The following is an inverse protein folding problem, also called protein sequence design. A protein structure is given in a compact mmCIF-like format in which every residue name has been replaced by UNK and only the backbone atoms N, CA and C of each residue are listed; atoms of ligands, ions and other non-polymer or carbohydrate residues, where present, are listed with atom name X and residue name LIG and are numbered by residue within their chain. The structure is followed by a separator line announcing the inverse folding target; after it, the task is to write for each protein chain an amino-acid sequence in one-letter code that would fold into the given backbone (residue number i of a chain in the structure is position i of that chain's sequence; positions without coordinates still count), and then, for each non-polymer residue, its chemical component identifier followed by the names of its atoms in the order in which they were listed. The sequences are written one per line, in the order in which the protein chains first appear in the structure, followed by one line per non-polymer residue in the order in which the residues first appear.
data_IF_362690569395
#
_entry.id   IF_362690569395
#
_cell.length_a   1.000
_cell.length_b   1.000
_cell.length_c   1.000
_cell.angle_alpha   90.00
_cell.angle_beta   90.00
_cell.angle_gamma   90.00
#
_symmetry.space_group_name_H-M   'P 1'
#
loop_
_entity.id
_entity.type
_entity.pdbx_description
1 polymer ?
#
# COMPACT_ATOMS: atom_id res chain seq x y z
N UNK A 1 -1.70 6.46 -0.83
CA UNK A 1 -0.86 7.77 -1.96
C UNK A 1 0.48 8.35 -1.63
N UNK A 2 1.53 7.72 -1.93
CA UNK A 2 3.02 7.97 -1.80
C UNK A 2 3.19 8.48 -3.15
N UNK A 3 2.50 9.13 -4.04
CA UNK A 3 3.34 9.21 -5.44
C UNK A 3 3.57 10.45 -5.67
N UNK A 4 3.46 11.51 -4.46
CA UNK A 4 3.59 12.88 -4.43
C UNK A 4 4.69 13.50 -4.64
N UNK A 5 5.81 12.91 -3.88
CA UNK A 5 7.01 13.51 -3.26
C UNK A 5 8.42 13.42 -4.19
N UNK A 6 7.96 13.24 -5.63
CA UNK A 6 8.92 13.17 -6.53
C UNK A 6 9.66 14.35 -6.82
N UNK A 7 10.56 15.22 -6.38
CA UNK A 7 11.55 15.77 -6.60
C UNK A 7 12.11 15.91 -8.42
N UNK A 8 11.19 16.99 -9.57
CA UNK A 8 11.85 16.17 -10.61
C UNK A 8 13.31 16.96 -10.82
N UNK A 9 13.93 15.75 -10.88
CA UNK A 9 15.18 15.72 -11.84
C UNK A 9 16.75 16.83 -11.46
N UNK A 10 17.57 16.08 -10.90
CA UNK A 10 18.61 16.20 -10.55
C UNK A 10 19.16 14.71 -10.82
N UNK A 11 19.87 14.75 -12.46
CA UNK A 11 20.51 13.90 -12.85
C UNK A 11 22.27 13.54 -11.65
N UNK A 12 22.24 12.67 -11.11
CA UNK A 12 24.25 12.84 -10.26
C UNK A 12 23.69 11.46 -9.72
N UNK A 13 24.40 10.91 -10.34
CA UNK A 13 24.83 9.52 -10.58
C UNK A 13 24.62 8.19 -9.50
N UNK A 14 23.82 7.19 -10.09
CA UNK A 14 22.87 6.35 -9.62
C UNK A 14 23.67 5.00 -9.20
N UNK A 15 24.54 5.53 -8.10
CA UNK A 15 24.55 4.03 -7.08
C UNK A 15 25.26 4.44 -5.30
N UNK A 16 24.92 5.90 -4.88
CA UNK A 16 25.23 5.68 -3.70
C UNK A 16 23.87 5.91 -2.51
N UNK A 17 22.69 6.38 -3.03
CA UNK A 17 21.70 7.16 -1.93
C UNK A 17 20.77 5.51 -1.69
N UNK A 18 20.75 4.66 -1.79
CA UNK A 18 19.96 3.38 -1.19
C UNK A 18 20.66 2.76 -0.22
N UNK A 19 22.11 3.41 -0.21
CA UNK A 19 22.80 2.71 0.73
C UNK A 19 23.30 3.72 2.65
N UNK A 20 22.71 4.97 1.97
CA UNK A 20 22.95 5.98 3.17
C UNK A 20 21.70 6.53 4.13
N UNK A 21 20.85 5.76 4.47
CA UNK A 21 19.91 6.19 5.48
C UNK A 21 19.80 4.49 6.51
N UNK A 22 21.53 4.16 6.59
CA UNK A 22 22.07 3.69 8.05
C UNK A 22 21.79 4.39 8.85
N UNK A 23 21.66 6.07 9.35
CA UNK A 23 22.22 6.66 9.95
C UNK A 23 21.04 7.91 10.64
N UNK A 24 20.56 7.41 11.60
CA UNK A 24 20.10 7.80 12.98
C UNK A 24 18.96 9.71 12.90
N UNK A 25 18.78 9.82 11.65
CA UNK A 25 18.11 10.57 11.12
C UNK A 25 16.53 10.39 10.80
N UNK A 26 15.42 10.79 11.08
CA UNK A 26 13.85 10.29 10.66
C UNK A 26 13.42 11.58 9.44
N UNK A 27 13.87 10.78 8.49
CA UNK A 27 13.88 12.04 7.61
C UNK A 27 12.00 12.19 7.27
N UNK A 28 12.03 13.32 7.19
CA UNK A 28 10.77 13.98 6.87
C UNK A 28 9.60 13.58 5.75
N UNK A 29 10.28 12.66 4.49
CA UNK A 29 9.76 12.07 3.41
C UNK A 29 9.24 10.34 4.58
N UNK A 30 10.27 10.12 5.60
CA UNK A 30 9.31 8.77 5.93
C UNK A 30 8.65 8.99 6.99
N UNK A 31 8.22 10.43 7.66
CA UNK A 31 7.23 10.54 8.54
C UNK A 31 5.70 10.87 7.57
N UNK A 32 5.64 11.72 6.87
CA UNK A 32 4.73 11.75 5.53
C UNK A 32 4.37 10.83 5.17
N UNK A 33 5.02 10.05 4.99
CA UNK A 33 4.60 8.47 4.21
C UNK A 33 3.95 7.12 4.94
N UNK A 34 4.65 7.47 6.54
CA UNK A 34 4.05 6.70 7.58
C UNK A 34 2.33 7.06 7.85
N UNK A 35 2.70 8.68 7.96
CA UNK A 35 1.49 9.25 8.14
C UNK A 35 -0.11 9.05 7.01
N UNK A 36 0.61 9.25 5.87
CA UNK A 36 -0.27 8.89 4.49
C UNK A 36 -0.73 7.01 4.85
N UNK A 37 -0.03 6.06 5.29
CA UNK A 37 -0.15 4.85 5.34
C UNK A 37 -1.13 4.57 6.29
N UNK A 38 -1.06 5.16 7.58
CA UNK A 38 -2.12 5.76 8.69
C UNK A 38 -3.51 5.94 8.22
N UNK A 39 -3.69 7.13 7.36
CA UNK A 39 -4.73 7.57 6.74
C UNK A 39 -5.40 6.15 5.90
N UNK A 40 -4.60 5.57 5.23
CA UNK A 40 -5.29 4.36 4.35
C UNK A 40 -5.72 3.39 5.39
N UNK A 41 -4.77 3.14 6.44
CA UNK A 41 -5.07 1.75 7.32
C UNK A 41 -6.68 2.86 8.25
N UNK A 42 -6.63 3.82 8.67
CA UNK A 42 -7.83 4.46 8.84
C UNK A 42 -9.16 4.44 7.95
N UNK A 43 -9.24 4.47 6.56
CA UNK A 43 -9.90 4.34 5.27
C UNK A 43 -10.34 2.73 5.53
N UNK A 44 -9.43 2.06 5.45
CA UNK A 44 -9.99 0.34 5.62
C UNK A 44 -10.78 0.27 6.38
N UNK A 45 -10.08 1.14 7.99
CA UNK A 45 -10.97 0.40 9.28
C UNK A 45 -12.29 1.14 9.15
N UNK A 46 -12.62 2.17 8.33
CA UNK A 46 -14.05 3.17 8.61
C UNK A 46 -14.92 2.11 7.53
N UNK A 47 -13.81 1.46 6.35
CA UNK A 47 -15.11 1.19 5.39
C UNK A 47 -15.96 -0.04 5.68
N UNK A 48 -14.62 -1.12 6.40
CA UNK A 48 -15.03 -2.28 6.87
C UNK A 48 -16.15 -2.21 7.88
N UNK A 49 -16.17 -1.33 8.66
CA UNK A 49 -17.38 -1.32 9.50
C UNK A 49 -18.88 -0.29 9.08
N UNK A 50 -18.77 -0.44 7.61
CA UNK A 50 -19.88 -0.03 7.21
C UNK A 50 -20.10 -0.55 5.73
N UNK A 51 -19.53 -1.52 4.81
CA UNK A 51 -19.65 -1.82 4.02
C UNK A 51 -18.41 -3.39 3.67
N UNK A 52 -18.94 -4.12 2.45
CA UNK A 52 -17.85 -5.24 2.67
C UNK A 52 -17.01 -4.86 1.50
N UNK A 53 -15.36 -5.37 1.75
CA UNK A 53 -14.66 -5.22 1.00
C UNK A 53 -14.65 -5.89 -0.40
N UNK A 54 -15.57 -6.55 -0.42
CA UNK A 54 -15.80 -7.20 -1.68
C UNK A 54 -16.48 -6.35 -3.40
N UNK A 55 -16.69 -5.34 -2.50
CA UNK A 55 -17.00 -4.14 -3.67
C UNK A 55 -16.14 -2.53 -3.92
N UNK A 56 -15.08 -3.14 -3.52
CA UNK A 56 -13.75 -1.88 -3.06
C UNK A 56 -13.10 -1.77 -4.54
N UNK A 57 -13.06 -0.91 -5.10
CA UNK A 57 -12.71 -0.73 -6.47
C UNK A 57 -10.81 -1.88 -6.42
N UNK A 58 -10.58 -1.98 -7.65
CA UNK A 58 -9.51 -2.31 -7.65
C UNK A 58 -7.69 -2.33 -7.26
N UNK A 59 -7.96 -0.41 -7.52
CA UNK A 59 -6.92 0.31 -6.90
C UNK A 59 -6.88 -0.26 -5.04
N UNK A 60 -8.01 -0.17 -4.78
CA UNK A 60 -7.65 -0.48 -3.21
C UNK A 60 -6.25 -1.62 -2.94
N UNK A 61 -6.38 -2.56 -3.40
CA UNK A 61 -5.67 -3.37 -3.04
C UNK A 61 -4.02 -2.75 -3.49
N UNK A 62 -3.87 -1.96 -4.08
CA UNK A 62 -2.43 -1.59 -4.18
C UNK A 62 -2.17 -0.60 -3.18
N UNK A 63 -3.26 0.62 -2.32
CA UNK A 63 -3.09 1.16 -1.68
C UNK A 63 -3.05 0.62 0.02
N UNK A 64 -3.31 -0.86 0.13
CA UNK A 64 -3.58 -1.31 1.31
C UNK A 64 -2.11 -2.14 1.52
N UNK A 65 -1.88 -3.11 0.32
CA UNK A 65 -0.36 -3.32 -0.03
C UNK A 65 0.96 -2.25 0.03
N UNK A 66 0.58 -0.63 -0.40
CA UNK A 66 1.67 -0.38 -0.24
C UNK A 66 1.68 0.35 1.24
N UNK A 67 0.67 0.47 1.94
CA UNK A 67 0.67 1.21 3.31
C UNK A 67 1.47 0.09 4.15
N UNK A 68 1.14 -0.96 3.77
CA UNK A 68 1.56 -2.85 4.30
C UNK A 68 2.90 -2.74 4.45
N UNK A 69 3.60 -2.16 3.70
CA UNK A 69 5.37 -2.31 3.27
C UNK A 69 5.98 -1.46 4.30
N UNK A 70 5.28 -0.04 4.00
CA UNK A 70 5.54 1.09 5.13
C UNK A 70 5.25 1.10 5.98
N UNK A 71 4.28 -0.06 6.42
CA UNK A 71 4.60 -0.33 8.16
C UNK A 71 5.20 -1.43 8.68
N UNK A 72 5.53 -2.25 7.81
CA UNK A 72 6.98 -3.36 7.78
C UNK A 72 8.08 -2.63 7.66
N UNK A 73 8.50 -1.73 7.01
CA UNK A 73 9.41 -0.88 7.38
C UNK A 73 9.63 -0.45 8.46
N UNK A 74 8.32 0.68 8.88
CA UNK A 74 8.42 1.46 10.30
C UNK A 74 8.59 0.01 11.35
N UNK A 75 8.38 -0.89 11.67
CA UNK A 75 8.13 -1.70 12.77
C UNK A 75 9.55 -2.35 12.47
N UNK A 76 10.31 -2.28 11.50
CA UNK A 76 11.75 -2.83 11.64
C UNK A 76 12.28 -1.34 12.14
N UNK A 77 12.68 -0.60 11.73
CA UNK A 77 13.48 0.78 11.89
C UNK A 77 13.14 1.31 13.45
N UNK A 78 12.06 0.97 13.53
CA UNK A 78 11.71 1.56 15.47
C UNK A 78 12.12 0.33 16.12
N UNK A 79 13.74 0.29 16.77
CA UNK A 79 13.74 -0.19 17.77
C UNK A 79 13.06 -0.85 19.32
N UNK A 80 13.36 -1.99 19.67
CA UNK A 80 12.94 -2.20 21.35
C UNK A 80 10.58 -2.32 20.99
N UNK A 81 10.71 -2.77 22.12
CA UNK A 81 8.65 -2.52 22.26
C UNK A 81 8.23 -1.07 22.58
N UNK A 82 8.72 -0.21 21.63
CA UNK A 82 7.98 1.05 21.62
C UNK A 82 6.57 1.28 21.14
N UNK A 83 5.38 1.93 21.65
CA UNK A 83 4.76 2.68 21.37
C UNK A 83 4.34 2.41 20.02
N UNK A 84 5.08 3.29 19.39
CA UNK A 84 4.79 3.21 17.90
C UNK A 84 5.08 2.45 17.32
N UNK A 85 5.91 1.58 17.10
CA UNK A 85 5.69 -0.43 16.74
C UNK A 85 4.98 -1.25 16.63
N UNK A 86 4.08 -1.13 18.04
CA UNK A 86 2.57 -1.86 18.39
C UNK A 86 2.03 -0.82 16.95
N UNK A 87 1.38 0.00 17.25
CA UNK A 87 1.03 0.76 16.72
C UNK A 87 1.14 0.85 15.15
N UNK A 88 2.14 0.50 14.41
CA UNK A 88 2.60 0.50 13.50
C UNK A 88 2.22 -0.95 13.00
N UNK A 89 2.64 -2.50 14.12
CA UNK A 89 1.66 -3.23 13.89
C UNK A 89 0.23 -3.60 13.35
N UNK A 90 -0.31 -2.66 14.51
CA UNK A 90 -1.50 -3.03 14.14
C UNK A 90 -2.18 -2.69 12.87
N UNK A 91 -1.71 -1.49 12.63
CA UNK A 91 -2.55 -0.68 11.49
C UNK A 91 -1.76 -1.79 9.88
N UNK A 92 -0.56 -2.57 10.45
CA UNK A 92 0.11 -3.56 9.26
C UNK A 92 -0.77 -4.40 9.38
N UNK A 93 -1.97 -5.21 10.30
CA UNK A 93 -2.67 -5.84 10.97
C UNK A 93 -4.30 -5.46 9.91
N UNK A 94 -4.47 -4.47 10.56
CA UNK A 94 -5.62 -3.89 8.95
C UNK A 94 -5.96 -3.78 7.70
N UNK A 95 -4.61 -3.62 7.14
CA UNK A 95 -3.99 -3.95 6.26
C UNK A 95 -4.14 -5.00 5.90
N UNK A 96 -3.69 -6.36 6.16
CA UNK A 96 -3.64 -7.11 6.08
C UNK A 96 -4.58 -7.54 5.96
N UNK A 97 -5.61 -8.19 7.26
CA UNK A 97 -6.55 -8.15 6.91
C UNK A 97 -7.45 -8.00 5.54
N UNK A 98 -7.34 -6.32 4.99
CA UNK A 98 -8.13 -5.98 4.28
C UNK A 98 -8.03 -6.73 2.73
N UNK A 99 -6.48 -6.71 2.57
CA UNK A 99 -5.70 -7.91 1.99
C UNK A 99 -6.62 -9.27 1.10
N UNK A 100 -6.79 -9.92 2.25
CA UNK A 100 -7.41 -11.36 3.30
C UNK A 100 -9.03 -10.89 2.42
N UNK A 101 -9.49 -9.99 2.67
CA UNK A 101 -11.09 -9.53 2.04
C UNK A 101 -11.07 -9.38 1.07
N UNK A 102 -10.40 -8.52 0.56
CA UNK A 102 -10.27 -8.35 -0.92
C UNK A 102 -9.77 -9.57 -2.08
N UNK A 103 -9.08 -10.44 -1.62
CA UNK A 103 -8.83 -11.65 -1.88
C UNK A 103 -10.56 -12.38 -2.95
N UNK A 104 -11.36 -12.69 -2.38
CA UNK A 104 -12.35 -13.12 -2.45
C UNK A 104 -12.92 -12.54 -3.86
N UNK A 105 -13.08 -11.22 -4.19
CA UNK A 105 -13.14 -10.41 -5.44
C UNK A 105 -12.18 -10.42 -6.18
N UNK A 106 -10.89 -10.03 -5.97
CA UNK A 106 -8.90 -9.76 -6.46
C UNK A 106 -8.07 -10.81 -6.17
N UNK A 107 -8.24 -11.67 -7.30
CA UNK A 107 -6.99 -12.67 -7.81
C UNK A 107 -5.74 -12.26 -6.88
N UNK A 108 -5.47 -11.14 -7.37
CA UNK A 108 -4.59 -9.66 -7.02
C UNK A 108 -4.01 -9.81 -5.75
N UNK A 109 -4.93 -9.78 -4.78
CA UNK A 109 -5.16 -9.87 -3.11
C UNK A 109 -4.14 -10.85 -2.91
N UNK A 110 -4.39 -12.00 -3.30
CA UNK A 110 -3.57 -13.25 -3.08
C UNK A 110 -2.27 -12.97 -3.29
N UNK A 111 -1.59 -12.50 -4.54
CA UNK A 111 -0.52 -12.39 -4.90
C UNK A 111 -0.13 -11.08 -3.90
N UNK A 112 -0.56 -10.21 -3.72
CA UNK A 112 -0.35 -9.01 -2.45
C UNK A 112 0.25 -9.66 -1.18
N UNK A 113 -0.74 -10.13 -0.99
CA UNK A 113 -0.19 -11.57 0.56
C UNK A 113 0.88 -11.73 0.21
N UNK A 114 0.72 -12.87 -0.66
CA UNK A 114 2.12 -13.97 -0.42
C UNK A 114 3.24 -12.87 -0.71
N UNK A 115 3.49 -11.60 -1.64
CA UNK A 115 4.75 -10.90 -1.35
C UNK A 115 4.42 -10.03 -0.30
N UNK A 116 3.92 -9.75 0.43
CA UNK A 116 4.18 -9.23 1.59
C UNK A 116 4.11 -10.17 3.26
N UNK A 117 4.11 -11.15 3.00
CA UNK A 117 4.14 -12.37 3.96
C UNK A 117 5.86 -12.78 3.56
N UNK A 118 6.19 -12.69 2.24
CA UNK A 118 7.80 -12.91 1.86
C UNK A 118 9.01 -11.79 2.33
N UNK A 119 8.40 -10.66 2.24
CA UNK A 119 9.07 -8.94 3.00
C UNK A 119 9.05 -9.20 4.53
N UNK A 120 7.73 -9.58 5.04
CA UNK A 120 7.82 -10.30 6.46
C UNK A 120 8.87 -11.01 7.00
N UNK A 121 8.83 -11.94 6.31
CA UNK A 121 9.65 -13.04 6.58
C UNK A 121 11.60 -12.48 6.63
N UNK A 122 11.63 -11.73 5.38
CA UNK A 122 12.95 -11.11 5.34
C UNK A 122 13.56 -9.97 6.06
N UNK A 123 12.63 -9.80 6.68
CA UNK A 123 12.91 -8.49 7.74
C UNK A 123 12.50 -8.75 9.00
N UNK A 124 11.82 -10.21 9.36
CA UNK A 124 11.84 -10.57 10.74
C UNK A 124 10.44 -10.05 11.44
N UNK A 125 9.87 -9.71 10.60
CA UNK A 125 8.23 -9.14 11.33
C UNK A 125 6.86 -10.20 11.55
N UNK A 126 6.71 -10.68 12.31
CA UNK A 126 5.48 -11.55 12.69
C UNK A 126 4.28 -10.55 11.87
N UNK A 127 3.70 -10.94 11.03
CA UNK A 127 2.01 -10.73 11.04
C UNK A 127 1.28 -11.66 11.83
N UNK A 128 0.63 -10.82 12.98
CA UNK A 128 -0.44 -11.64 13.88
C UNK A 128 -1.81 -11.19 13.03
N UNK A 129 -2.51 -12.34 12.19
CA UNK A 129 -3.44 -12.54 11.39
C UNK A 129 -4.48 -13.12 12.04
N UNK A 130 -5.22 -11.92 12.76
CA UNK A 130 -6.76 -12.15 13.65
C UNK A 130 -7.47 -13.89 12.79
N UNK A 131 -7.24 -14.77 13.21
CA UNK A 131 -7.31 -16.22 12.51
C UNK A 131 -9.07 -16.14 12.56
N UNK A 132 -9.80 -15.61 11.79
CA UNK A 132 -10.95 -16.00 11.16
C UNK A 132 -10.91 -16.69 10.02
N UNK A 133 -11.12 -17.97 9.82
CA UNK A 133 -10.86 -18.98 8.60
C UNK A 133 -11.78 -18.83 7.71
N UNK A 134 -11.52 -18.90 6.10
CA UNK A 134 -12.13 -19.51 5.88
C UNK A 134 -11.35 -20.67 4.32
N UNK A 135 -10.71 -21.41 4.70
CA UNK A 135 -10.46 -22.19 4.14
C UNK A 135 -10.91 -22.41 2.44
N UNK A 136 -10.26 -21.76 1.69
CA UNK A 136 -10.65 -22.98 0.09
C UNK A 136 -9.30 -23.40 -0.05
N UNK A 137 -9.50 -24.89 -0.05
CA UNK A 137 -9.05 -25.71 -0.41
C UNK A 137 -9.38 -25.92 -2.22
N UNK A 138 -8.30 -25.39 -3.17
CA UNK A 138 -7.96 -26.21 -4.33
C UNK A 138 -6.51 -25.43 -4.90
N UNK A 139 -6.04 -26.54 -4.98
CA UNK A 139 -4.98 -26.71 -5.91
C UNK A 139 -5.04 -25.99 -7.31
N UNK A 140 -4.80 -24.94 -7.54
CA UNK A 140 -4.45 -24.55 -8.79
C UNK A 140 -3.14 -24.31 -8.78
N UNK A 141 -2.26 -24.72 -9.85
CA UNK A 141 -0.67 -24.39 -9.93
C UNK A 141 -0.94 -23.57 -10.83
N UNK A 142 -0.39 -22.41 -10.18
CA UNK A 142 0.32 -21.30 -10.92
C UNK A 142 1.71 -21.83 -11.60
N UNK A 143 1.83 -21.66 -13.15
CA UNK A 143 2.67 -22.43 -13.90
C UNK A 143 4.13 -21.90 -13.70
N UNK A 144 5.31 -22.24 -13.70
CA UNK A 144 6.60 -21.34 -13.40
C UNK A 144 6.47 -20.84 -14.82
N UNK A 145 7.14 -19.42 -14.24
CA UNK A 145 8.40 -18.54 -15.36
C UNK A 145 7.26 -17.70 -16.29
N UNK A 146 7.89 -16.59 -16.09
CA UNK A 146 6.89 -15.54 -17.47
C UNK A 146 6.99 -14.37 -17.35
N UNK A 147 8.02 -13.34 -16.67
CA UNK A 147 7.54 -11.90 -16.88
C UNK A 147 7.14 -10.87 -16.12
N UNK A 148 8.29 -10.81 -15.01
CA UNK A 148 7.12 -9.40 -14.26
C UNK A 148 7.61 -8.07 -14.79
N UNK A 149 7.58 -8.31 -15.89
CA UNK A 149 7.08 -7.23 -17.33
C UNK A 149 6.02 -7.03 -17.26
N UNK A 150 4.91 -8.13 -16.92
CA UNK A 150 3.29 -7.91 -17.25
C UNK A 150 2.88 -7.58 -15.82
N UNK A 151 3.74 -7.18 -14.89
CA UNK A 151 2.90 -6.23 -14.13
C UNK A 151 3.31 -5.19 -14.34
N UNK A 152 4.59 -4.70 -14.30
CA UNK A 152 4.58 -3.09 -15.14
C UNK A 152 4.51 -3.10 -16.12
N UNK A 153 3.76 -3.47 -17.39
CA UNK A 153 2.82 -3.26 -18.18
C UNK A 153 1.09 -3.16 -18.02
N UNK A 154 0.77 -3.76 -17.06
CA UNK A 154 -0.29 -3.59 -16.65
C UNK A 154 -0.59 -2.11 -15.42
N UNK A 155 0.34 -1.76 -14.88
CA UNK A 155 0.63 -0.42 -14.24
C UNK A 155 0.72 0.61 -15.49
N UNK A 156 1.30 0.28 -16.37
CA UNK A 156 1.75 1.56 -17.62
C UNK A 156 0.47 1.73 -18.56
N UNK A 157 -0.50 0.51 -18.52
CA UNK A 157 -1.77 0.18 -19.40
C UNK A 157 -2.91 1.25 -18.08
N UNK A 158 -2.53 0.98 -17.09
CA UNK A 158 -3.50 1.66 -15.58
C UNK A 158 -2.95 2.99 -15.97
N UNK A 159 -2.04 3.50 -16.25
CA UNK A 159 -1.63 4.82 -15.86
C UNK A 159 -2.08 5.40 -17.32
N UNK A 160 -1.86 4.55 -18.61
CA UNK A 160 -2.52 5.50 -20.14
C UNK A 160 -3.91 5.75 -20.21
N UNK A 161 -4.88 4.89 -19.37
CA UNK A 161 -6.09 5.03 -19.04
C UNK A 161 -6.67 6.03 -18.75
N UNK A 162 -5.75 6.32 -17.89
CA UNK A 162 -5.72 7.96 -17.01
C UNK A 162 -5.91 8.88 -17.30
N UNK A 163 -5.12 9.31 -18.77
CA UNK A 163 -5.00 10.24 -19.61
C UNK A 163 -6.09 10.78 -20.31
N UNK A 164 -7.32 10.44 -20.08
CA UNK A 164 -9.07 10.97 -20.45
C UNK A 164 -10.25 11.03 -19.90
N UNK A 165 -9.88 11.49 -18.75
CA UNK A 165 -10.68 11.84 -17.92
C UNK A 165 -10.70 13.08 -17.66
N UNK A 166 -11.29 14.12 -18.46
CA UNK A 166 -11.78 15.66 -17.83
C UNK A 166 -12.22 16.04 -16.63
N UNK A 167 -11.45 15.92 -15.27
CA UNK A 167 -11.63 16.52 -14.23
C UNK A 167 -11.62 18.16 -13.83
N UNK A 168 -11.42 18.78 -14.94
CA UNK A 168 -11.18 20.04 -14.53
C UNK A 168 -12.42 21.31 -14.98
N UNK A 169 -13.48 20.67 -14.58
CA UNK A 169 -14.68 21.83 -14.58
C UNK A 169 -15.65 21.84 -13.44
N UNK A 170 -14.75 21.66 -12.32
CA UNK A 170 -15.46 22.10 -11.01
C UNK A 170 -15.07 23.52 -10.37
N UNK A 171 -14.22 24.87 -10.88
CA UNK A 171 -14.08 25.82 -10.83
C UNK A 171 -14.67 26.59 -10.92
N UNK A 172 -16.33 26.69 -11.66
CA UNK A 172 -17.16 27.18 -12.53
C UNK A 172 -18.31 28.09 -11.15
N UNK A 173 -18.48 27.11 -10.13
CA UNK A 173 -19.96 27.59 -9.37
C UNK A 173 -19.11 28.16 -8.15
N UNK A 174 -18.20 29.10 -7.78
CA UNK A 174 -18.27 29.62 -6.49
C UNK A 174 -17.75 31.55 -7.21
N UNK A 175 -18.47 31.56 -7.98
CA UNK A 175 -18.71 33.50 -8.36
C UNK A 175 -19.82 33.74 -8.49
N UNK A 176 -20.40 34.10 -7.74
CA UNK A 176 -21.82 35.01 -7.60
C UNK A 176 -22.18 36.50 -6.72
N UNK A 177 -21.59 37.94 -7.39
CA UNK A 177 -22.21 38.43 -6.08
C UNK A 177 -23.15 39.26 -6.50
N UNK A 178 -24.64 39.00 -5.49
CA UNK A 178 -25.41 39.78 -5.34
C UNK A 178 -25.28 41.25 -5.39
N UNK A 179 -25.86 41.91 -6.15
CA UNK A 179 -26.40 43.23 -5.95
C UNK A 179 -26.68 43.75 -4.50
#
# INVERSE_FOLDING_TARGET
MILLHRPFLKSTDSSREFALSAAGQSDIHTVACRKAAQWIARIFRIYKKNFSLRTIPISAVHCAFTAAVIFLADATLTSGDSELRKESLKDLETCFESLQSMSIAWGWSKRAISALQQIARRWDVKITSTEGTCVLDETVICPPDGDEDSFSRLLSDATAQQSADSWLDLGTYLHNPAE
#
